data_IF_540000287972
#
_entry.id   IF_540000287972
#
_cell.length_a   1.000
_cell.length_b   1.000
_cell.length_c   1.000
_cell.angle_alpha   90.00
_cell.angle_beta   90.00
_cell.angle_gamma   90.00
#
_symmetry.space_group_name_H-M   'P 1'
#
loop_
_entity.id
_entity.type
_entity.pdbx_description
1 polymer ?
#
# COMPACT_ATOMS: atom_id res chain seq x y z
N UNK A 1 -77.12 -21.13 55.31
CA UNK A 1 -76.67 -20.78 54.49
C UNK A 1 -74.97 -20.76 54.49
N UNK A 2 -74.43 -21.29 52.73
CA UNK A 2 -72.77 -21.27 52.91
C UNK A 2 -72.38 -19.71 52.12
N UNK A 3 -71.08 -19.14 53.01
CA UNK A 3 -70.84 -18.10 52.30
C UNK A 3 -69.74 -18.57 51.78
N UNK A 4 -69.31 -18.07 50.62
CA UNK A 4 -68.00 -18.61 49.66
C UNK A 4 -67.24 -16.71 49.23
N UNK A 5 -66.13 -17.10 49.90
CA UNK A 5 -65.31 -15.87 50.27
C UNK A 5 -64.41 -15.72 48.07
N UNK A 6 -64.99 -14.62 47.43
CA UNK A 6 -64.70 -14.95 46.02
C UNK A 6 -62.91 -14.08 45.83
N UNK A 7 -61.93 -14.60 45.66
CA UNK A 7 -60.76 -14.09 45.72
C UNK A 7 -60.68 -12.48 44.53
N UNK A 8 -60.02 -11.95 44.79
CA UNK A 8 -60.35 -10.56 43.60
C UNK A 8 -58.85 -10.52 43.39
N UNK A 9 -58.39 -10.69 42.39
CA UNK A 9 -56.98 -10.39 41.91
C UNK A 9 -57.48 -9.04 40.92
N UNK A 10 -56.09 -7.92 41.25
CA UNK A 10 -56.21 -6.70 40.45
C UNK A 10 -55.16 -6.72 39.61
N UNK A 11 -54.86 -6.62 38.53
CA UNK A 11 -53.76 -6.52 37.66
C UNK A 11 -53.29 -4.90 37.42
N UNK A 12 -52.47 -4.15 38.26
CA UNK A 12 -52.22 -2.55 36.79
C UNK A 12 -51.54 -2.78 36.60
N UNK A 13 -51.51 -2.65 34.75
CA UNK A 13 -50.34 -2.17 33.63
C UNK A 13 -50.05 -0.99 33.42
N UNK A 14 -48.84 -0.74 33.38
CA UNK A 14 -48.68 0.82 32.95
C UNK A 14 -47.96 0.56 32.11
N UNK A 15 -48.09 0.83 30.79
CA UNK A 15 -47.20 0.51 29.64
C UNK A 15 -46.04 1.99 29.73
N UNK A 16 -44.74 1.04 29.31
CA UNK A 16 -43.60 2.25 28.56
C UNK A 16 -43.84 2.96 27.62
N UNK A 17 -43.56 4.25 27.86
CA UNK A 17 -43.28 5.22 27.15
C UNK A 17 -42.37 5.04 26.05
N UNK A 18 -42.23 5.15 24.56
CA UNK A 18 -41.56 5.04 24.07
C UNK A 18 -41.57 3.89 23.01
N UNK A 19 -42.42 2.88 22.64
CA UNK A 19 -42.54 1.85 22.08
C UNK A 19 -42.65 2.11 20.73
N UNK A 20 -41.87 1.51 19.76
CA UNK A 20 -42.25 1.04 18.56
C UNK A 20 -43.42 0.99 18.23
N UNK A 21 -44.15 1.81 16.94
CA UNK A 21 -45.43 1.33 16.41
C UNK A 21 -45.70 0.95 15.38
N UNK A 22 -44.43 1.52 14.39
CA UNK A 22 -44.30 0.88 13.16
C UNK A 22 -42.23 1.01 12.94
N UNK A 23 -41.71 -0.01 12.09
CA UNK A 23 -40.15 0.26 11.38
C UNK A 23 -40.57 0.50 9.40
N UNK A 24 -40.47 1.00 8.80
CA UNK A 24 -40.16 0.90 7.64
C UNK A 24 -38.62 1.50 6.70
N UNK A 25 -38.32 0.41 6.57
CA UNK A 25 -36.69 0.66 5.67
C UNK A 25 -36.59 0.51 4.22
N UNK A 26 -36.45 1.42 3.54
CA UNK A 26 -35.66 0.95 1.91
C UNK A 26 -34.53 0.93 2.19
N UNK A 27 -33.94 0.20 1.09
CA UNK A 27 -32.04 -0.11 1.20
C UNK A 27 -31.91 -0.41 0.03
N UNK A 28 -30.72 0.82 -0.96
CA UNK A 28 -30.81 0.59 -2.34
C UNK A 28 -28.97 -0.35 -1.89
N UNK A 29 -28.83 -1.27 -2.33
CA UNK A 29 -27.59 -1.87 -2.18
C UNK A 29 -27.10 -1.76 -3.77
N UNK A 30 -25.71 -1.27 -3.37
CA UNK A 30 -24.29 -1.30 -4.86
C UNK A 30 -24.19 -2.01 -5.32
N UNK A 31 -24.25 -2.71 -6.96
CA UNK A 31 -23.74 -3.76 -7.67
C UNK A 31 -22.46 -4.12 -7.07
N UNK A 32 -22.00 -4.99 -7.99
CA UNK A 32 -20.63 -6.02 -7.50
C UNK A 32 -19.96 -5.11 -8.87
N UNK A 33 -18.59 -4.58 -8.19
CA UNK A 33 -17.84 -4.11 -9.22
C UNK A 33 -16.44 -4.90 -9.37
N UNK A 34 -16.07 -5.27 -10.30
CA UNK A 34 -14.90 -5.87 -10.61
C UNK A 34 -13.87 -5.19 -11.60
N UNK A 35 -13.01 -5.03 -10.84
CA UNK A 35 -11.39 -3.97 -11.67
C UNK A 35 -10.67 -4.85 -12.48
N UNK A 36 -10.69 -5.04 -13.65
CA UNK A 36 -9.96 -5.85 -13.98
C UNK A 36 -8.03 -5.73 -13.98
N UNK A 37 -6.89 -5.93 -13.68
CA UNK A 37 -5.36 -5.20 -13.66
C UNK A 37 -5.57 -4.41 -15.51
N UNK A 38 -4.62 -3.42 -14.89
CA UNK A 38 -4.33 -2.83 -16.49
C UNK A 38 -3.04 -3.99 -17.30
N UNK A 39 -3.09 -3.92 -18.50
CA UNK A 39 -2.19 -4.81 -19.03
C UNK A 39 -0.94 -3.89 -18.94
N UNK A 40 0.00 -4.45 -18.71
CA UNK A 40 1.31 -3.74 -18.90
C UNK A 40 1.65 -3.08 -19.78
N UNK A 41 2.41 -1.33 -19.37
CA UNK A 41 2.13 -0.14 -20.35
C UNK A 41 0.52 0.09 -20.96
N UNK A 42 -0.34 -0.19 -20.32
CA UNK A 42 -1.34 0.32 -20.23
C UNK A 42 -1.71 1.92 -19.72
N UNK A 43 -2.14 3.10 -20.41
CA UNK A 43 -1.77 4.20 -20.30
C UNK A 43 -3.06 4.70 -19.32
N UNK A 44 -4.50 4.12 -19.53
CA UNK A 44 -5.46 4.42 -18.80
C UNK A 44 -6.21 3.10 -17.90
N UNK A 45 -6.21 3.80 -16.93
CA UNK A 45 -6.76 2.60 -15.64
C UNK A 45 -8.27 1.67 -16.53
N UNK A 46 -8.25 0.33 -16.45
CA UNK A 46 -9.27 -0.54 -16.96
C UNK A 46 -10.68 0.19 -16.69
N UNK A 47 -11.90 -0.17 -17.52
CA UNK A 47 -13.06 0.49 -17.27
C UNK A 47 -13.55 -0.84 -16.14
N UNK A 48 -14.27 -0.40 -14.93
CA UNK A 48 -15.29 -1.11 -14.13
C UNK A 48 -15.78 -1.82 -14.13
N UNK A 49 -15.93 -2.95 -14.53
CA UNK A 49 -17.24 -4.30 -14.74
C UNK A 49 -18.06 -4.37 -13.87
N UNK A 50 -19.30 -3.74 -13.53
CA UNK A 50 -20.17 -3.31 -13.08
C UNK A 50 -21.30 -4.93 -13.39
N UNK A 51 -21.40 -5.24 -12.45
CA UNK A 51 -22.48 -6.73 -12.10
C UNK A 51 -23.64 -6.45 -11.58
N UNK A 52 -24.58 -6.89 -11.69
CA UNK A 52 -26.06 -6.84 -11.13
C UNK A 52 -26.04 -8.12 -9.66
N UNK A 53 -26.23 -7.75 -8.84
CA UNK A 53 -26.59 -8.88 -7.49
C UNK A 53 -27.51 -10.03 -7.89
N UNK A 54 -27.49 -11.18 -7.67
CA UNK A 54 -28.51 -12.22 -7.91
C UNK A 54 -29.70 -12.29 -7.22
N UNK A 55 -30.52 -12.76 -7.57
CA UNK A 55 -32.23 -12.89 -6.68
C UNK A 55 -31.70 -13.13 -5.18
N UNK A 56 -30.53 -14.38 -5.12
CA UNK A 56 -30.58 -14.84 -3.75
C UNK A 56 -29.42 -14.13 -2.88
N UNK A 57 -28.84 -13.62 -3.35
CA UNK A 57 -27.98 -12.42 -2.65
C UNK A 57 -28.69 -11.43 -2.08
N UNK A 58 -29.93 -11.04 -2.87
CA UNK A 58 -30.24 -9.79 -2.17
C UNK A 58 -31.16 -10.48 -1.26
N UNK A 59 -31.73 -11.26 -1.43
CA UNK A 59 -32.75 -12.57 -0.24
C UNK A 59 -32.06 -12.65 0.55
N UNK A 60 -30.63 -13.13 0.77
CA UNK A 60 -29.55 -13.14 1.65
C UNK A 60 -29.67 -11.80 3.14
N UNK A 61 -29.11 -10.75 1.87
CA UNK A 61 -29.49 -9.69 2.90
C UNK A 61 -30.90 -8.91 3.34
N UNK A 62 -31.65 -9.04 2.31
CA UNK A 62 -32.51 -8.97 3.78
C UNK A 62 -33.49 -9.57 4.53
N UNK A 63 -32.91 -11.11 4.62
CA UNK A 63 -33.21 -11.69 5.77
C UNK A 63 -32.36 -11.27 6.79
N UNK A 64 -31.18 -10.74 6.92
CA UNK A 64 -29.93 -10.57 7.57
C UNK A 64 -30.41 -8.98 8.38
N UNK A 65 -30.98 -8.34 7.42
CA UNK A 65 -31.28 -6.97 7.78
C UNK A 65 -32.82 -7.36 8.60
N UNK A 66 -33.59 -7.91 8.39
CA UNK A 66 -34.98 -8.68 8.86
C UNK A 66 -35.15 -9.18 10.46
N UNK A 67 -33.83 -9.44 10.53
CA UNK A 67 -33.57 -10.42 12.04
C UNK A 67 -32.90 -9.47 12.48
N UNK A 68 -31.30 -8.59 11.72
CA UNK A 68 -30.94 -7.46 12.54
C UNK A 68 -31.51 -6.37 13.32
N UNK A 69 -32.49 -5.91 12.53
CA UNK A 69 -33.78 -4.43 12.90
C UNK A 69 -34.64 -5.16 13.75
N UNK A 70 -35.07 -6.55 14.34
CA UNK A 70 -36.56 -7.23 14.70
C UNK A 70 -37.21 -6.63 13.98
N UNK A 71 -37.54 -6.92 12.63
CA UNK A 71 -38.90 -7.21 12.28
C UNK A 71 -40.32 -7.67 12.59
N UNK A 72 -41.31 -6.40 12.68
CA UNK A 72 -42.41 -7.67 13.17
C UNK A 72 -43.68 -7.28 12.58
N UNK A 73 -44.44 -8.26 11.78
CA UNK A 73 -45.11 -8.18 10.90
C UNK A 73 -46.76 -7.94 11.72
N UNK A 74 -46.53 -8.29 13.06
CA UNK A 74 -47.94 -7.63 13.52
C UNK A 74 -47.84 -6.25 13.89
N UNK A 75 -46.67 -5.80 14.25
CA UNK A 75 -46.74 -3.98 14.07
C UNK A 75 -46.95 -3.50 13.14
N UNK A 76 -46.55 -4.26 11.42
CA UNK A 76 -46.77 -3.93 10.61
C UNK A 76 -45.35 -3.31 10.27
N UNK A 77 -44.14 -3.98 10.21
CA UNK A 77 -43.41 -3.29 9.80
C UNK A 77 -43.06 -3.64 8.36
N UNK A 78 -42.08 -2.61 7.55
CA UNK A 78 -41.96 -3.24 6.06
C UNK A 78 -40.45 -3.43 5.61
N UNK A 79 -39.57 -3.54 5.04
CA UNK A 79 -38.49 -3.47 4.87
C UNK A 79 -38.56 -3.75 3.01
N UNK A 80 -37.87 -3.11 2.40
CA UNK A 80 -37.46 -2.90 1.05
C UNK A 80 -35.99 -3.34 0.27
N UNK A 81 -35.80 -3.96 -0.30
CA UNK A 81 -34.37 -3.99 -0.82
C UNK A 81 -34.34 -4.51 -2.21
N UNK A 82 -33.38 -3.02 -2.93
CA UNK A 82 -33.25 -3.41 -4.16
C UNK A 82 -31.70 -3.06 -5.08
N UNK A 83 -31.23 -4.14 -5.51
CA UNK A 83 -30.04 -3.92 -5.97
C UNK A 83 -30.06 -2.58 -7.28
N UNK A 84 -28.96 -1.73 -7.53
CA UNK A 84 -28.80 -1.19 -8.56
C UNK A 84 -27.55 -0.36 -8.83
N UNK A 85 -27.10 -0.29 -9.85
CA UNK A 85 -25.74 0.50 -9.93
C UNK A 85 -25.27 1.72 -9.14
N UNK A 86 -24.24 1.81 -8.59
CA UNK A 86 -24.25 3.18 -8.41
C UNK A 86 -22.82 4.21 -9.62
N UNK A 87 -23.25 5.56 -9.34
CA UNK A 87 -22.42 6.48 -9.97
C UNK A 87 -21.11 6.13 -9.85
N UNK A 88 -20.11 5.61 -10.26
CA UNK A 88 -18.50 5.55 -10.22
C UNK A 88 -17.85 6.83 -10.48
N UNK A 89 -17.11 7.71 -9.94
CA UNK A 89 -16.25 8.55 -11.28
C UNK A 89 -15.47 7.58 -11.79
N UNK A 90 -15.86 8.37 -12.74
CA UNK A 90 -14.25 8.19 -13.76
C UNK A 90 -12.76 8.12 -12.91
N UNK A 91 -12.22 7.10 -12.48
CA UNK A 91 -10.64 7.30 -12.55
C UNK A 91 -10.21 7.95 -13.62
N UNK A 92 -10.09 9.04 -13.70
CA UNK A 92 -8.80 9.44 -14.50
C UNK A 92 -7.48 9.32 -14.06
N UNK A 93 -6.90 8.36 -14.57
CA UNK A 93 -5.52 8.79 -14.34
C UNK A 93 -4.87 9.76 -14.62
N UNK A 94 -4.55 10.41 -13.49
CA UNK A 94 -3.79 12.06 -13.34
C UNK A 94 -2.34 10.66 -13.69
N UNK A 95 -2.06 10.92 -15.26
CA UNK A 95 -0.50 10.76 -15.83
C UNK A 95 -0.15 12.05 -15.50
N UNK A 96 0.47 12.08 -14.03
CA UNK A 96 1.29 13.34 -13.76
C UNK A 96 3.03 12.32 -14.14
N UNK A 97 3.25 12.52 -15.28
CA UNK A 97 3.92 12.29 -16.62
C UNK A 97 4.65 13.67 -16.00
N UNK A 98 5.47 13.83 -14.80
CA UNK A 98 6.26 14.96 -14.84
C UNK A 98 7.43 14.48 -16.13
N UNK A 99 7.26 15.70 -17.00
CA UNK A 99 7.99 15.77 -18.26
C UNK A 99 9.13 15.37 -17.67
N UNK A 100 9.94 14.07 -17.95
CA UNK A 100 11.22 13.93 -17.69
C UNK A 100 12.04 15.36 -18.60
N UNK A 101 12.67 16.15 -17.34
CA UNK A 101 13.48 17.45 -18.05
C UNK A 101 14.41 16.93 -19.45
N UNK A 102 13.84 17.42 -20.40
CA UNK A 102 15.38 17.11 -22.03
C UNK A 102 16.50 17.51 -21.25
N UNK A 103 17.44 16.81 -21.43
CA UNK A 103 18.74 17.35 -21.35
C UNK A 103 18.97 18.27 -21.28
N UNK A 104 18.96 19.27 -22.23
CA UNK A 104 18.51 20.89 -22.31
C UNK A 104 18.53 21.36 -21.23
N UNK A 105 16.75 21.20 -20.52
CA UNK A 105 16.22 21.60 -19.79
C UNK A 105 16.84 21.30 -18.25
N UNK A 106 17.37 20.26 -18.26
CA UNK A 106 18.23 19.88 -17.33
C UNK A 106 19.71 20.52 -16.76
N UNK A 107 20.19 20.86 -18.24
CA UNK A 107 21.55 22.08 -17.97
C UNK A 107 20.96 23.71 -17.80
N UNK A 108 20.04 24.09 -18.25
CA UNK A 108 19.35 25.01 -17.89
C UNK A 108 19.17 25.46 -16.20
N UNK A 109 18.76 24.37 -16.14
CA UNK A 109 18.18 24.63 -14.28
C UNK A 109 19.28 23.45 -13.48
N UNK A 110 20.48 23.54 -13.56
CA UNK A 110 21.53 22.39 -13.05
C UNK A 110 22.49 22.93 -13.75
N UNK A 111 22.88 23.82 -14.06
CA UNK A 111 24.48 23.94 -15.05
C UNK A 111 25.99 22.99 -14.37
N UNK A 112 26.12 23.50 -13.17
CA UNK A 112 27.17 23.18 -12.12
C UNK A 112 27.58 21.74 -12.99
N UNK A 113 26.71 20.27 -13.04
CA UNK A 113 27.41 18.94 -13.02
C UNK A 113 28.10 19.49 -14.96
N UNK A 114 27.28 20.17 -15.72
CA UNK A 114 27.89 19.83 -17.13
C UNK A 114 28.85 21.09 -17.57
N UNK A 115 29.37 22.31 -16.42
CA UNK A 115 30.32 22.51 -16.56
C UNK A 115 31.57 21.68 -15.68
N UNK A 116 31.29 21.54 -14.88
CA UNK A 116 32.12 20.40 -14.52
C UNK A 116 33.17 19.21 -15.50
N UNK A 117 32.13 18.58 -16.27
CA UNK A 117 32.25 17.75 -17.06
C UNK A 117 32.95 18.52 -18.09
N UNK A 118 32.40 19.47 -19.29
CA UNK A 118 33.17 20.42 -19.75
C UNK A 118 34.91 20.71 -19.36
N UNK A 119 34.92 21.37 -18.05
CA UNK A 119 36.23 21.66 -17.31
C UNK A 119 37.38 20.03 -17.40
N UNK A 120 36.94 19.06 -17.19
CA UNK A 120 37.64 17.84 -17.72
C UNK A 120 37.96 17.87 -18.72
N UNK A 121 36.92 18.01 -19.71
CA UNK A 121 37.25 17.92 -21.22
C UNK A 121 38.13 18.75 -22.28
N UNK A 122 38.35 19.90 -21.92
CA UNK A 122 39.32 21.44 -22.19
C UNK A 122 40.51 20.81 -21.68
N UNK A 123 40.86 20.34 -20.30
CA UNK A 123 42.45 19.70 -19.86
C UNK A 123 42.59 18.79 -20.64
N UNK A 124 41.25 17.97 -20.49
CA UNK A 124 42.15 16.36 -21.29
C UNK A 124 42.51 16.54 -22.96
N UNK A 125 41.61 17.42 -23.64
CA UNK A 125 42.60 18.13 -24.73
C UNK A 125 43.51 18.90 -24.66
N UNK A 126 43.54 19.95 -23.90
CA UNK A 126 45.04 20.18 -23.39
C UNK A 126 46.06 19.57 -23.43
N UNK A 127 45.65 18.48 -22.49
CA UNK A 127 47.06 17.69 -22.09
C UNK A 127 47.53 16.51 -23.11
N UNK A 128 46.42 16.25 -24.43
CA UNK A 128 46.76 15.49 -25.72
C UNK A 128 47.45 16.55 -26.64
N UNK A 129 47.10 17.92 -26.47
CA UNK A 129 47.86 18.87 -27.51
C UNK A 129 49.14 19.08 -27.09
N UNK A 130 49.70 19.09 -25.51
CA UNK A 130 50.85 19.18 -25.03
C UNK A 130 51.28 17.77 -25.45
N UNK A 131 50.84 17.03 -24.96
CA UNK A 131 51.56 15.73 -25.21
C UNK A 131 51.92 15.42 -26.81
N UNK A 132 51.27 15.74 -27.74
CA UNK A 132 51.32 15.73 -29.48
C UNK A 132 52.68 16.66 -29.45
N UNK A 133 52.39 17.68 -28.96
CA UNK A 133 53.60 19.02 -29.08
C UNK A 133 55.03 18.55 -28.67
N UNK A 134 55.16 18.10 -27.62
CA UNK A 134 56.23 17.49 -26.82
C UNK A 134 56.72 16.27 -28.05
N UNK A 135 57.34 16.85 -29.04
CA UNK A 135 58.28 16.23 -30.00
C UNK A 135 59.10 14.81 -29.15
N UNK A 136 59.24 13.49 -29.30
CA UNK A 136 60.34 12.90 -28.96
C UNK A 136 61.55 13.44 -28.80
N UNK A 137 62.50 13.35 -28.02
CA UNK A 137 63.74 13.18 -27.90
C UNK A 137 64.05 12.30 -28.19
N UNK A 138 64.42 12.30 -30.21
CA UNK A 138 65.09 10.56 -30.24
C UNK A 138 66.45 10.22 -29.53
N UNK A 139 65.95 9.49 -28.12
CA UNK A 139 67.21 8.53 -27.54
C UNK A 139 67.01 7.19 -28.61
N UNK A 140 68.11 7.20 -29.44
CA UNK A 140 68.95 6.17 -30.11
C UNK A 140 68.98 4.75 -28.90
N UNK A 141 68.22 3.85 -29.15
CA UNK A 141 68.03 3.11 -28.51
C UNK A 141 68.94 1.80 -29.75
N UNK A 142 70.10 1.21 -28.89
CA UNK A 142 70.62 -0.31 -29.45
C UNK A 142 70.04 -1.14 -29.50
N UNK A 143 70.27 -2.13 -30.83
CA UNK A 143 69.51 -3.09 -31.20
C UNK A 143 69.69 -4.59 -30.48
N UNK A 144 68.48 -5.24 -30.11
CA UNK A 144 68.43 -6.32 -29.86
C UNK A 144 68.94 -7.36 -30.39
N UNK A 145 69.33 -8.38 -29.82
CA UNK A 145 68.34 -10.18 -30.13
C UNK A 145 67.59 -10.29 -28.98
N UNK A 146 66.46 -10.85 -28.95
CA UNK A 146 65.49 -11.32 -28.77
C UNK A 146 66.23 -13.22 -28.74
N UNK A 147 66.01 -13.96 -27.64
CA UNK A 147 66.22 -15.60 -27.88
C UNK A 147 65.10 -16.13 -26.85
N UNK A 148 64.23 -17.05 -26.88
CA UNK A 148 63.82 -18.21 -25.98
C UNK A 148 62.52 -18.02 -25.43
N UNK A 149 61.25 -18.75 -25.87
CA UNK A 149 60.58 -19.65 -26.06
C UNK A 149 59.74 -20.07 -24.24
N UNK A 150 58.34 -19.74 -24.44
CA UNK A 150 57.57 -20.00 -23.27
C UNK A 150 57.91 -21.27 -22.46
N UNK A 151 57.89 -20.64 -21.27
CA UNK A 151 58.34 -21.96 -19.63
C UNK A 151 56.53 -20.93 -19.19
N UNK A 152 55.91 -23.09 -19.41
CA UNK A 152 54.91 -23.03 -18.39
C UNK A 152 54.64 -22.37 -17.02
N UNK A 153 53.14 -21.56 -16.85
CA UNK A 153 53.00 -21.08 -15.59
C UNK A 153 52.54 -22.65 -14.85
N UNK A 154 52.76 -22.97 -13.45
CA UNK A 154 52.15 -23.67 -12.51
C UNK A 154 50.74 -23.57 -12.60
N UNK A 155 49.76 -24.41 -12.83
CA UNK A 155 48.36 -24.36 -12.33
C UNK A 155 47.72 -23.34 -10.96
N UNK A 156 47.02 -22.96 -10.96
CA UNK A 156 47.16 -22.44 -9.61
C UNK A 156 45.87 -23.54 -9.10
N UNK A 157 46.04 -24.07 -7.73
CA UNK A 157 45.06 -25.28 -6.63
C UNK A 157 43.74 -24.14 -6.88
N UNK A 158 43.11 -23.46 -7.77
CA UNK A 158 42.20 -23.45 -7.91
C UNK A 158 41.28 -24.61 -8.84
N UNK A 159 41.98 -25.17 -9.48
CA UNK A 159 41.15 -26.43 -10.41
C UNK A 159 40.59 -27.50 -9.47
N UNK A 160 41.29 -27.32 -8.64
CA UNK A 160 41.21 -28.79 -7.94
C UNK A 160 39.81 -28.46 -6.52
N UNK A 161 39.88 -27.19 -6.26
CA UNK A 161 38.59 -27.19 -5.26
C UNK A 161 37.26 -27.10 -6.28
N UNK A 162 36.88 -26.69 -6.90
CA UNK A 162 36.14 -26.43 -7.75
C UNK A 162 35.53 -27.83 -8.49
N UNK A 163 36.53 -29.01 -8.57
CA UNK A 163 35.65 -30.35 -8.71
C UNK A 163 35.36 -31.25 -7.54
N UNK A 164 35.96 -30.45 -6.41
CA UNK A 164 35.55 -31.30 -5.00
C UNK A 164 34.16 -30.62 -4.64
N UNK A 165 33.59 -29.13 -4.68
CA UNK A 165 32.66 -28.70 -4.70
C UNK A 165 31.48 -29.21 -5.67
N UNK A 166 31.52 -30.47 -6.64
CA UNK A 166 30.88 -30.07 -7.48
C UNK A 166 30.50 -32.30 -7.46
N UNK A 167 30.61 -32.49 -6.17
CA UNK A 167 30.85 -33.97 -6.01
C UNK A 167 30.30 -33.89 -4.72
N UNK A 168 29.96 -32.72 -3.65
CA UNK A 168 29.64 -33.03 -2.35
C UNK A 168 27.87 -34.05 -2.07
N UNK A 169 27.42 -34.87 -2.11
CA UNK A 169 25.93 -35.18 -1.93
C UNK A 169 25.22 -34.20 -1.30
N UNK A 170 23.72 -33.67 -2.18
CA UNK A 170 22.75 -33.10 -1.90
C UNK A 170 21.70 -33.89 -0.94
N UNK A 171 22.42 -33.72 0.45
CA UNK A 171 21.65 -34.17 1.91
C UNK A 171 20.60 -32.83 1.87
N UNK A 172 19.11 -33.79 2.56
CA UNK A 172 18.10 -32.81 2.49
C UNK A 172 17.50 -31.60 2.62
N UNK A 173 17.41 -31.10 1.76
CA UNK A 173 17.10 -29.42 2.19
C UNK A 173 15.32 -29.42 2.83
N UNK A 174 16.12 -29.43 4.04
CA UNK A 174 14.62 -29.09 4.79
C UNK A 174 14.83 -27.44 4.83
N UNK A 175 14.03 -27.22 4.37
CA UNK A 175 13.16 -25.07 4.47
C UNK A 175 12.36 -25.26 5.60
N UNK A 176 13.79 -25.20 6.95
CA UNK A 176 13.29 -24.87 8.39
C UNK A 176 12.98 -23.30 8.37
N UNK A 177 11.86 -22.58 8.06
CA UNK A 177 11.66 -20.96 7.89
C UNK A 177 12.60 -20.24 9.08
N UNK A 178 13.42 -19.44 8.83
CA UNK A 178 14.11 -18.80 9.61
C UNK A 178 13.07 -17.82 10.70
N UNK A 179 12.84 -18.14 11.98
CA UNK A 179 11.79 -17.29 12.86
C UNK A 179 12.10 -16.21 12.76
N UNK A 180 11.98 -14.77 11.58
CA UNK A 180 11.81 -14.05 11.99
C UNK A 180 11.18 -13.22 13.32
N UNK A 181 12.15 -12.56 13.98
CA UNK A 181 11.77 -11.86 15.30
C UNK A 181 10.74 -10.89 14.82
N UNK A 182 9.54 -10.48 14.45
CA UNK A 182 9.12 -9.15 14.34
C UNK A 182 9.53 -8.34 15.37
N UNK A 183 10.53 -6.89 15.44
CA UNK A 183 10.71 -6.02 16.37
C UNK A 183 9.99 -4.97 15.46
N UNK A 184 8.87 -4.89 16.44
CA UNK A 184 7.78 -4.05 16.18
C UNK A 184 8.86 -2.67 16.56
N UNK A 185 8.95 -1.62 15.67
CA UNK A 185 9.44 0.03 15.89
C UNK A 185 8.34 0.11 16.85
N UNK A 186 9.08 0.72 18.06
CA UNK A 186 8.79 1.71 19.65
C UNK A 186 8.11 2.72 18.59
N UNK A 187 6.61 2.92 19.39
CA UNK A 187 6.15 3.87 19.20
C UNK A 187 6.37 5.25 19.81
N UNK A 188 6.88 6.05 18.70
CA UNK A 188 7.59 6.96 18.53
C UNK A 188 6.51 8.08 19.41
N UNK A 189 6.84 8.77 21.02
CA UNK A 189 6.29 9.26 21.60
C UNK A 189 6.85 10.70 21.24
N UNK A 190 5.84 11.21 20.27
CA UNK A 190 5.92 12.24 19.85
C UNK A 190 5.81 13.67 21.56
N UNK A 191 6.49 14.75 21.23
CA UNK A 191 6.09 15.77 22.66
C UNK A 191 5.04 16.35 22.04
N UNK A 192 3.94 16.40 21.09
CA UNK A 192 2.89 16.90 20.79
C UNK A 192 1.84 15.72 21.81
N UNK A 193 2.42 14.44 21.58
CA UNK A 193 1.01 13.52 22.38
C UNK A 193 1.13 13.85 24.16
N UNK A 194 2.55 13.64 24.49
CA UNK A 194 2.48 14.36 26.09
C UNK A 194 1.91 15.86 26.27
N UNK A 195 1.47 17.15 25.61
CA UNK A 195 1.00 18.23 25.43
C UNK A 195 -0.42 17.63 25.53
N UNK A 196 -0.80 17.20 24.58
CA UNK A 196 -2.30 16.79 24.42
C UNK A 196 -2.58 16.22 25.00
N UNK A 197 -2.02 15.43 26.16
CA UNK A 197 -2.19 14.26 27.53
C UNK A 197 -2.17 15.60 28.43
N UNK A 198 -1.81 16.42 28.62
CA UNK A 198 -1.79 17.39 29.72
C UNK A 198 -2.47 18.68 29.64
N UNK A 199 -3.14 18.68 28.53
CA UNK A 199 -3.84 19.40 28.08
C UNK A 199 -5.00 19.28 28.03
N UNK A 200 -5.58 17.50 28.45
CA UNK A 200 -6.68 16.99 28.55
C UNK A 200 -6.70 16.94 29.83
N UNK A 201 -5.53 17.14 30.88
CA UNK A 201 -5.68 16.78 32.00
C UNK A 201 -6.13 17.95 32.93
N UNK A 202 -5.50 19.30 32.44
CA UNK A 202 -5.54 20.46 32.67
C UNK A 202 -6.91 20.84 32.11
N UNK A 203 -7.10 20.42 31.27
CA UNK A 203 -8.72 21.08 30.34
C UNK A 203 -9.78 19.92 30.20
N UNK A 204 -10.47 19.01 31.40
CA UNK A 204 -11.26 17.89 30.86
C UNK A 204 -12.44 18.54 30.01
N UNK A 205 -13.04 19.50 30.00
CA UNK A 205 -13.88 20.22 29.82
C UNK A 205 -14.09 20.37 28.58
N UNK A 206 -12.68 21.04 28.10
CA UNK A 206 -12.13 21.00 26.23
C UNK A 206 -12.48 19.36 25.74
N UNK A 207 -11.76 18.30 26.22
CA UNK A 207 -12.01 17.15 25.33
C UNK A 207 -13.11 16.72 25.00
N UNK A 208 -14.24 17.05 26.36
CA UNK A 208 -15.76 16.77 26.14
C UNK A 208 -16.25 17.50 25.15
N UNK A 209 -16.20 18.54 24.98
CA UNK A 209 -16.37 19.34 23.62
C UNK A 209 -16.19 18.59 22.47
N UNK A 210 -14.90 18.10 22.52
CA UNK A 210 -14.77 17.67 20.89
C UNK A 210 -14.90 16.25 20.42
N UNK A 211 -15.18 15.37 21.87
CA UNK A 211 -16.12 13.96 21.70
C UNK A 211 -17.45 14.60 21.55
N UNK A 212 -18.31 15.49 21.94
CA UNK A 212 -19.55 15.88 21.90
C UNK A 212 -19.94 16.21 20.21
N UNK A 213 -19.03 17.23 20.11
CA UNK A 213 -19.05 17.69 18.24
C UNK A 213 -18.88 16.35 17.36
N UNK A 214 -18.06 15.29 17.54
CA UNK A 214 -17.75 14.18 16.85
C UNK A 214 -19.19 13.31 16.78
N UNK A 215 -19.90 13.13 17.96
CA UNK A 215 -21.02 12.48 18.77
C UNK A 215 -22.42 12.93 17.67
N UNK A 216 -22.03 14.33 16.85
CA UNK A 216 -22.83 15.05 16.34
C UNK A 216 -23.32 14.90 14.80
N UNK A 217 -21.72 14.60 14.75
CA UNK A 217 -22.17 14.36 13.38
C UNK A 217 -21.91 12.61 12.73
#
# INVERSE_FOLDING_TARGET
>A
ATSFENSRSVENYVAAIGTLRKLSVAVLVADKVTITPAADGAKTAPEPIITARTAEEVAQIEALMRNALGVDSTRGDLISVISAPFDMPRVEVRTDSVPVPTVIQQMQNNPLPFVGISAVIAVLIIAVVMMLALKPKKVVAPKVPELAAATRYPELPASQQMSAALQAPMDDYQIEPPARQIVLPAIAVSPEREQAIATVEQRPEAAVRVTRNWLRT
#
